data_IF_671496689198
#
_entry.id   IF_671496689198
#
_cell.length_a   1.000
_cell.length_b   1.000
_cell.length_c   1.000
_cell.angle_alpha   90.00
_cell.angle_beta   90.00
_cell.angle_gamma   90.00
#
_symmetry.space_group_name_H-M   'P 1'
#
loop_
_entity.id
_entity.type
_entity.pdbx_description
1 polymer ?
#
# COMPACT_ATOMS: atom_id res chain seq x y z
N UNK A 1 -15.64 17.72 -12.46
CA UNK A 1 -15.36 16.00 -12.23
C UNK A 1 -14.36 15.60 -11.21
N UNK A 2 -14.48 15.34 -9.64
CA UNK A 2 -13.32 14.69 -9.13
C UNK A 2 -12.70 13.72 -9.89
N UNK A 3 -11.31 13.48 -10.26
CA UNK A 3 -11.04 12.10 -10.96
C UNK A 3 -9.69 12.07 -10.03
N UNK A 4 -9.52 10.64 -9.34
CA UNK A 4 -8.16 10.45 -8.66
C UNK A 4 -7.29 10.77 -9.93
N UNK A 5 -6.03 11.07 -8.85
CA UNK A 5 -4.98 11.20 -9.93
C UNK A 5 -3.79 9.69 -9.28
N UNK A 6 -3.28 8.88 -10.16
CA UNK A 6 -2.46 8.07 -9.88
C UNK A 6 -1.07 8.37 -10.45
N UNK A 7 -0.30 8.30 -8.84
CA UNK A 7 1.14 8.33 -8.95
C UNK A 7 1.90 6.89 -8.99
N UNK A 8 2.83 6.70 -10.19
CA UNK A 8 3.68 5.11 -9.80
C UNK A 8 5.15 6.19 -9.31
N UNK A 9 5.86 5.16 -8.97
CA UNK A 9 7.58 5.39 -9.11
C UNK A 9 8.21 6.05 -10.85
N UNK A 10 8.73 6.79 -11.26
CA UNK A 10 9.23 7.83 -10.19
C UNK A 10 8.49 8.92 -10.15
N UNK A 11 7.46 9.39 -9.81
CA UNK A 11 6.67 10.83 -10.17
C UNK A 11 6.85 11.32 -8.96
N UNK A 12 6.82 12.43 -8.66
CA UNK A 12 6.98 13.39 -7.87
C UNK A 12 5.75 13.33 -6.63
N UNK A 13 6.21 13.08 -5.83
CA UNK A 13 5.53 12.88 -4.67
C UNK A 13 5.18 14.29 -4.07
N UNK A 14 4.25 14.91 -4.22
CA UNK A 14 3.53 16.30 -3.21
C UNK A 14 2.60 15.96 -2.50
N UNK A 15 2.33 17.07 -1.49
CA UNK A 15 1.61 16.85 0.07
C UNK A 15 0.83 17.96 -0.06
N UNK A 16 -0.36 18.13 -0.50
CA UNK A 16 -1.47 19.24 0.25
C UNK A 16 -2.61 18.68 -0.63
N UNK A 17 -3.65 19.87 -0.38
CA UNK A 17 -4.68 19.89 -1.43
C UNK A 17 -5.62 18.83 -1.43
N UNK A 18 -5.64 17.93 -1.99
CA UNK A 18 -6.49 16.60 -2.05
C UNK A 18 -5.85 15.73 -1.21
N UNK A 19 -6.63 14.63 -0.24
CA UNK A 19 -6.50 13.52 0.34
C UNK A 19 -5.71 12.63 -0.57
N UNK A 20 -4.67 11.59 -0.03
CA UNK A 20 -3.78 10.85 -0.34
C UNK A 20 -3.75 9.37 0.05
N UNK A 21 -3.60 8.22 -0.43
CA UNK A 21 -3.44 7.05 -0.46
C UNK A 21 -2.22 6.38 -0.39
N UNK A 22 -1.59 5.14 -0.11
CA UNK A 22 -0.58 4.33 -0.22
C UNK A 22 -0.94 3.24 -0.57
N UNK A 23 -0.66 2.22 -1.33
CA UNK A 23 -0.91 1.31 -1.76
C UNK A 23 0.32 0.22 -1.40
N UNK A 24 0.57 -0.04 -0.06
CA UNK A 24 1.19 -1.28 0.54
C UNK A 24 0.30 -2.76 0.30
N UNK A 25 1.48 -3.57 0.18
CA UNK A 25 0.96 -4.83 0.01
C UNK A 25 1.86 -5.59 -1.22
N UNK A 26 1.10 -7.07 -0.89
CA UNK A 26 1.23 -8.37 -1.96
C UNK A 26 1.92 -7.78 -3.17
N UNK A 27 2.89 -7.98 -3.58
CA UNK A 27 3.61 -7.75 -5.21
C UNK A 27 4.06 -8.84 -5.91
N UNK A 28 5.17 -9.25 -5.46
CA UNK A 28 6.02 -10.27 -5.19
C UNK A 28 6.63 -10.34 -6.67
N UNK A 29 7.17 -9.53 -7.11
CA UNK A 29 7.79 -9.51 -8.86
C UNK A 29 6.38 -9.32 -9.64
N UNK A 30 5.24 -9.41 -9.53
CA UNK A 30 4.43 -9.11 -10.41
C UNK A 30 3.54 -10.52 -10.22
N UNK A 31 3.76 -11.35 -9.44
CA UNK A 31 3.20 -12.70 -9.12
C UNK A 31 2.17 -12.62 -8.12
N UNK A 32 1.54 -11.71 -7.60
CA UNK A 32 0.18 -11.46 -6.45
C UNK A 32 -0.42 -11.11 -7.46
N UNK A 33 -2.12 -11.12 -7.21
CA UNK A 33 -3.02 -10.58 -7.89
C UNK A 33 -2.68 -9.07 -8.05
N UNK A 34 -3.34 -8.45 -8.91
CA UNK A 34 -3.42 -7.07 -8.93
C UNK A 34 -4.30 -6.20 -8.09
N UNK A 35 -4.81 -6.03 -7.18
CA UNK A 35 -5.45 -6.32 -6.08
C UNK A 35 -5.39 -4.25 -6.42
N UNK A 36 -4.15 -3.74 -6.50
CA UNK A 36 -4.20 -2.54 -6.68
C UNK A 36 -4.82 -1.34 -8.03
N UNK A 37 -4.99 -2.43 -9.10
CA UNK A 37 -5.80 -1.99 -9.87
C UNK A 37 -7.53 -1.63 -9.29
N UNK A 38 -7.91 -3.10 -8.85
CA UNK A 38 -9.27 -2.91 -8.51
C UNK A 38 -9.63 -1.20 -7.58
N UNK A 39 -8.61 -1.05 -6.77
CA UNK A 39 -8.50 0.29 -5.99
C UNK A 39 -8.51 1.06 -6.54
N UNK A 40 -7.77 1.46 -7.53
CA UNK A 40 -7.77 2.71 -8.25
C UNK A 40 -9.19 2.73 -9.23
N UNK A 41 -9.97 1.53 -10.00
CA UNK A 41 -11.15 1.48 -10.60
C UNK A 41 -12.00 1.79 -9.69
N UNK A 42 -12.07 1.50 -8.05
CA UNK A 42 -13.35 1.95 -7.35
C UNK A 42 -13.23 3.31 -6.80
N UNK A 43 -11.60 4.00 -6.59
CA UNK A 43 -11.52 5.31 -6.50
C UNK A 43 -11.56 6.51 -7.19
N UNK A 44 -11.66 5.87 -8.98
CA UNK A 44 -11.59 6.62 -10.03
C UNK A 44 -12.27 7.78 -10.01
N UNK A 45 -13.25 7.76 -9.62
CA UNK A 45 -14.48 9.60 -9.43
C UNK A 45 -14.40 9.73 -7.84
N UNK A 46 -13.70 9.96 -7.56
CA UNK A 46 -13.21 9.83 -6.20
C UNK A 46 -12.10 11.22 -6.37
N UNK A 47 -12.06 12.27 -5.26
CA UNK A 47 -10.97 13.33 -5.59
C UNK A 47 -9.83 13.09 -4.31
N UNK A 48 -9.10 12.75 -4.51
CA UNK A 48 -7.68 11.37 -4.21
C UNK A 48 -6.48 11.26 -4.75
N UNK A 49 -5.05 11.61 -4.08
CA UNK A 49 -4.30 10.88 -4.99
C UNK A 49 -4.14 9.40 -4.52
N UNK A 50 -3.56 8.58 -5.30
CA UNK A 50 -3.14 7.07 -5.45
C UNK A 50 -1.62 6.87 -5.44
N UNK A 51 -0.76 6.70 -4.37
CA UNK A 51 0.43 6.20 -4.79
C UNK A 51 0.58 5.03 -4.74
N UNK A 52 0.79 4.32 -6.07
CA UNK A 52 0.85 2.42 -6.30
C UNK A 52 2.07 2.49 -6.77
N UNK A 53 2.75 1.55 -5.59
CA UNK A 53 4.24 1.46 -6.51
C UNK A 53 4.27 0.45 -7.34
N UNK A 54 3.49 -0.47 -7.84
CA UNK A 54 3.74 -1.52 -8.63
C UNK A 54 3.73 -1.07 -10.45
N UNK A 55 4.83 -1.69 -10.32
CA UNK A 55 5.35 -1.22 -11.79
C UNK A 55 5.03 -2.29 -12.91
N UNK A 56 4.95 -2.07 -13.74
CA UNK A 56 4.33 -3.08 -15.29
C UNK A 56 5.98 -3.41 -15.76
N UNK A 57 6.83 -2.22 -15.54
CA UNK A 57 8.15 -2.33 -16.05
C UNK A 57 9.19 -2.64 -15.18
N UNK A 58 9.26 -3.65 -13.99
CA UNK A 58 9.96 -3.91 -12.96
C UNK A 58 10.77 -5.23 -14.14
N UNK A 59 11.66 -5.10 -13.50
CA UNK A 59 13.35 -5.49 -14.14
C UNK A 59 14.04 -6.31 -12.95
N UNK A 60 13.62 -7.81 -13.32
CA UNK A 60 13.96 -8.50 -12.31
C UNK A 60 15.54 -8.65 -12.33
N UNK A 61 16.60 -8.38 -12.73
CA UNK A 61 17.84 -8.16 -12.90
C UNK A 61 18.30 -7.05 -11.97
N UNK A 62 17.40 -6.45 -11.70
CA UNK A 62 17.69 -5.21 -10.42
C UNK A 62 18.47 -5.94 -9.00
N UNK A 63 19.23 -5.63 -8.84
CA UNK A 63 20.07 -6.36 -7.38
C UNK A 63 19.06 -5.56 -6.36
N UNK A 64 18.66 -6.40 -5.42
CA UNK A 64 18.50 -5.94 -4.10
C UNK A 64 19.05 -5.33 -3.39
N UNK A 65 19.67 -4.20 -3.14
CA UNK A 65 20.84 -3.79 -2.85
C UNK A 65 20.74 -2.34 -2.79
N UNK A 66 21.41 -1.35 -1.61
CA UNK A 66 21.51 0.10 -1.96
C UNK A 66 22.68 0.59 -2.96
N UNK A 67 23.15 -0.10 -3.38
CA UNK A 67 23.94 0.30 -4.61
C UNK A 67 23.43 0.09 -5.89
N UNK A 68 22.28 -0.68 -6.33
CA UNK A 68 21.30 -0.43 -7.40
C UNK A 68 20.83 1.03 -7.25
N UNK A 69 20.92 1.27 -8.13
CA UNK A 69 20.63 2.84 -8.51
C UNK A 69 18.99 2.77 -8.67
N UNK A 70 18.28 1.91 -9.19
CA UNK A 70 17.29 1.49 -9.58
C UNK A 70 16.54 1.36 -8.41
N UNK A 71 17.06 0.39 -7.82
CA UNK A 71 16.16 -0.37 -6.88
C UNK A 71 15.96 0.57 -5.68
N UNK A 72 17.40 1.72 -5.71
CA UNK A 72 17.43 1.72 -4.08
C UNK A 72 16.11 3.73 -4.40
N UNK A 73 16.43 4.01 -5.53
CA UNK A 73 15.04 5.15 -5.89
C UNK A 73 13.68 4.49 -5.83
N UNK A 74 13.47 2.99 -6.35
CA UNK A 74 11.91 2.54 -5.98
C UNK A 74 11.91 2.32 -4.36
N UNK A 75 12.69 1.82 -3.77
CA UNK A 75 12.74 2.35 -2.14
C UNK A 75 12.27 3.37 -1.42
N UNK A 76 13.44 4.23 -1.82
CA UNK A 76 13.29 5.51 -1.24
C UNK A 76 11.78 6.25 -1.89
N UNK A 77 11.16 6.25 -2.70
CA UNK A 77 9.76 6.33 -3.25
C UNK A 77 9.14 6.13 -2.43
N UNK A 78 8.99 4.73 -2.35
CA UNK A 78 7.69 4.05 -1.07
C UNK A 78 7.56 4.91 -0.32
N UNK A 79 8.57 4.54 0.23
CA UNK A 79 9.18 5.23 1.98
C UNK A 79 8.65 6.67 2.18
N UNK A 80 9.23 7.38 1.14
CA UNK A 80 8.81 8.89 1.01
C UNK A 80 7.11 8.77 1.12
N UNK A 81 6.46 8.21 0.08
CA UNK A 81 5.22 8.22 -0.42
C UNK A 81 4.03 7.66 0.78
N UNK A 82 4.78 6.91 1.57
CA UNK A 82 4.19 5.97 3.03
C UNK A 82 4.00 7.49 3.74
N UNK A 83 5.06 8.13 4.24
CA UNK A 83 4.97 8.94 5.11
C UNK A 83 4.26 10.35 4.56
N UNK A 84 4.46 10.33 3.52
CA UNK A 84 3.66 11.68 2.84
C UNK A 84 2.07 11.14 2.53
N UNK A 85 1.66 10.43 2.68
CA UNK A 85 0.46 9.62 2.29
C UNK A 85 -0.76 9.81 3.92
N UNK A 86 -1.91 9.92 3.77
CA UNK A 86 -3.15 10.23 4.61
C UNK A 86 -3.04 8.79 5.44
N UNK A 87 -3.25 8.04 4.29
CA UNK A 87 -4.01 6.70 4.55
C UNK A 87 -2.70 6.18 4.16
N UNK A 88 -2.87 4.55 4.49
CA UNK A 88 -2.02 3.63 3.96
C UNK A 88 -3.09 2.22 3.94
N UNK A 89 -3.23 1.78 2.97
CA UNK A 89 -4.01 0.49 2.87
C UNK A 89 -3.19 -0.82 2.57
N UNK A 90 -3.23 -1.39 3.11
CA UNK A 90 -1.86 -2.50 2.88
C UNK A 90 -2.87 -3.84 3.04
N UNK A 91 -2.74 -4.58 1.59
CA UNK A 91 -2.97 -5.95 1.62
C UNK A 91 -2.40 -7.39 1.70
N UNK A 92 -2.73 -8.10 2.33
CA UNK A 92 -1.81 -9.27 2.33
C UNK A 92 -2.48 -10.41 1.35
N UNK A 93 -2.07 -10.38 0.20
CA UNK A 93 -2.35 -11.65 -0.50
C UNK A 93 -1.54 -12.89 -0.07
N UNK A 94 -3.29 -14.08 -0.03
CA UNK A 94 -2.42 -15.28 0.66
C UNK A 94 -1.69 -16.36 0.09
N UNK A 95 -1.66 -16.14 -1.13
CA UNK A 95 -0.86 -16.80 -2.03
C UNK A 95 1.14 -16.06 -2.04
N UNK A 96 0.66 -15.14 -1.28
CA UNK A 96 2.52 -14.39 -1.37
C UNK A 96 2.80 -14.93 -0.01
N UNK A 97 4.00 -14.26 0.22
CA UNK A 97 5.01 -13.96 1.38
C UNK A 97 5.12 -12.60 1.92
N UNK A 98 5.13 -12.08 1.34
CA UNK A 98 5.00 -10.18 1.31
C UNK A 98 6.50 -9.75 2.29
N UNK A 99 7.33 -10.61 2.53
CA UNK A 99 8.22 -9.71 3.38
C UNK A 99 8.08 -8.46 3.29
N UNK A 100 8.28 -7.61 2.39
CA UNK A 100 8.54 -6.25 2.09
C UNK A 100 7.34 -5.76 3.23
N UNK A 101 6.34 -6.05 2.91
CA UNK A 101 4.81 -5.15 3.68
C UNK A 101 4.65 -5.77 4.81
N UNK A 102 5.28 -6.87 5.64
CA UNK A 102 5.46 -6.76 6.77
C UNK A 102 6.99 -6.21 7.10
N UNK A 103 7.58 -5.71 7.07
CA UNK A 103 8.30 -4.69 7.01
C UNK A 103 8.13 -3.40 7.42
N UNK A 104 6.83 -2.98 6.24
CA UNK A 104 6.34 -2.07 5.99
C UNK A 104 5.10 -2.11 7.53
N UNK A 105 4.58 -2.94 7.71
CA UNK A 105 3.64 -2.68 8.66
C UNK A 105 4.50 -2.43 9.90
N UNK A 106 5.78 -3.03 10.62
CA UNK A 106 6.15 -2.64 11.60
C UNK A 106 6.36 -1.61 11.15
N UNK A 107 6.92 -0.71 10.56
CA UNK A 107 7.40 0.80 9.93
C UNK A 107 6.07 1.42 10.63
N UNK A 108 4.74 1.25 10.14
CA UNK A 108 3.50 2.08 10.31
C UNK A 108 2.83 1.79 11.12
N UNK A 109 2.96 0.65 11.99
CA UNK A 109 1.63 0.43 13.14
C UNK A 109 1.52 1.64 13.83
N UNK A 110 2.46 2.06 14.30
CA UNK A 110 2.35 3.39 15.04
C UNK A 110 1.75 4.38 14.44
N UNK A 111 1.64 4.81 13.93
CA UNK A 111 1.54 5.67 12.48
C UNK A 111 -0.49 6.28 12.47
N UNK A 112 -1.23 5.53 13.11
CA UNK A 112 -2.73 5.82 13.07
C UNK A 112 -2.89 6.07 11.54
N UNK A 113 -2.21 5.66 10.44
CA UNK A 113 -2.96 6.23 9.08
C UNK A 113 -3.24 4.54 8.38
N UNK A 114 -2.47 3.46 8.93
CA UNK A 114 -2.83 2.05 8.26
C UNK A 114 -4.61 1.42 7.88
N UNK A 115 -4.82 1.10 7.09
CA UNK A 115 -5.65 -0.16 7.34
C UNK A 115 -5.58 -1.18 6.12
N UNK A 116 -5.32 -2.56 6.87
CA UNK A 116 -4.78 -4.00 6.83
C UNK A 116 -6.30 -5.30 6.58
N UNK A 117 -5.64 -5.37 5.06
CA UNK A 117 -6.54 -6.38 5.09
C UNK A 117 -5.35 -7.79 5.03
N UNK A 118 -5.85 -8.59 5.86
CA UNK A 118 -5.26 -9.62 6.21
C UNK A 118 -6.18 -10.81 5.87
N UNK A 119 -5.99 -11.90 4.89
CA UNK A 119 -7.38 -13.01 4.96
C UNK A 119 -6.75 -14.05 5.31
N UNK A 120 -7.18 -14.79 6.11
CA UNK A 120 -7.35 -16.13 7.52
C UNK A 120 -5.84 -17.32 6.78
N UNK A 121 -5.59 -17.33 5.43
CA UNK A 121 -4.81 -18.00 4.62
C UNK A 121 -3.45 -17.28 4.50
N UNK A 122 -3.09 -16.18 4.92
CA UNK A 122 -2.15 -15.56 4.79
C UNK A 122 -0.92 -16.36 6.19
N UNK A 123 0.64 -17.10 6.13
CA UNK A 123 1.28 -17.48 6.23
C UNK A 123 1.26 -16.97 7.67
N UNK A 124 1.68 -15.81 7.61
CA UNK A 124 1.75 -14.90 8.56
C UNK A 124 1.04 -13.75 9.41
N UNK A 125 -0.44 -14.41 9.09
CA UNK A 125 -2.10 -13.79 9.81
C UNK A 125 -1.71 -13.84 11.21
N UNK A 126 -1.13 -14.59 11.64
CA UNK A 126 -1.07 -14.26 13.59
C UNK A 126 -0.39 -13.52 14.09
N UNK A 127 0.93 -12.93 13.16
CA UNK A 127 1.84 -12.46 13.79
C UNK A 127 1.22 -10.62 13.16
N UNK A 128 0.58 -10.54 11.83
CA UNK A 128 0.24 -9.29 11.67
C UNK A 128 -1.49 -9.16 12.61
N UNK A 129 -2.12 -10.63 12.95
CA UNK A 129 -3.10 -10.25 14.08
C UNK A 129 -2.69 -9.65 15.29
N UNK A 130 -1.69 -9.96 15.68
CA UNK A 130 -1.13 -9.49 17.10
C UNK A 130 -0.98 -7.89 17.01
N UNK A 131 0.19 -7.70 15.95
CA UNK A 131 0.53 -6.41 15.56
C UNK A 131 -0.72 -5.39 15.73
N UNK A 132 -1.52 -5.73 14.70
CA UNK A 132 -2.77 -4.75 14.59
C UNK A 132 -3.36 -4.62 15.95
N UNK A 133 -4.08 -5.38 16.64
CA UNK A 133 -4.48 -5.66 18.18
C UNK A 133 -3.34 -4.65 18.76
N UNK A 134 -2.71 -4.96 19.46
CA UNK A 134 -1.02 -4.34 19.83
C UNK A 134 -1.15 -3.02 19.92
N UNK A 135 -1.03 -2.14 18.55
CA UNK A 135 -1.09 -1.10 18.30
C UNK A 135 -2.40 -0.15 17.53
N UNK A 136 -3.44 -0.91 17.92
CA UNK A 136 -4.38 -0.88 17.31
C UNK A 136 -5.47 0.05 15.99
N UNK A 137 -4.66 -1.05 14.88
CA UNK A 137 -4.61 -0.43 13.50
C UNK A 137 -5.79 -1.47 13.05
N UNK A 138 -6.65 -0.37 12.01
CA UNK A 138 -7.61 -1.01 11.53
C UNK A 138 -7.15 -2.53 10.68
N UNK A 139 -8.29 -3.00 10.86
CA UNK A 139 -7.77 -4.55 10.19
C UNK A 139 -9.11 -5.28 9.79
N UNK A 140 -9.00 -5.54 8.71
CA UNK A 140 -10.65 -6.44 7.89
C UNK A 140 -10.39 -7.22 7.37
N UNK A 141 -10.96 -7.86 6.59
CA UNK A 141 -11.24 -9.75 5.82
C UNK A 141 -11.19 -9.28 4.47
N UNK A 142 -11.89 -8.06 3.92
CA UNK A 142 -12.04 -7.94 2.56
C UNK A 142 -11.41 -6.92 2.04
N UNK A 143 -10.83 -6.77 0.71
CA UNK A 143 -10.53 -5.44 0.12
C UNK A 143 -11.46 -4.35 -0.18
N UNK A 144 -12.61 -4.87 -0.07
CA UNK A 144 -13.94 -3.94 -0.27
C UNK A 144 -14.54 -3.44 1.10
N UNK A 145 -14.27 -3.90 1.88
CA UNK A 145 -14.10 -3.60 3.69
C UNK A 145 -13.40 -2.12 3.52
N UNK A 146 -11.88 -2.74 3.41
CA UNK A 146 -10.79 -1.76 3.31
C UNK A 146 -11.00 -0.21 3.02
N UNK A 147 -11.57 -0.68 1.56
CA UNK A 147 -12.18 0.28 0.17
C UNK A 147 -13.09 1.30 1.08
N UNK A 148 -14.19 0.86 1.73
CA UNK A 148 -15.07 1.46 2.33
C UNK A 148 -14.78 2.28 3.47
N UNK A 149 -13.85 1.62 4.16
CA UNK A 149 -13.03 2.47 5.54
C UNK A 149 -12.63 3.21 4.86
N UNK A 150 -12.06 3.36 3.78
CA UNK A 150 -11.06 4.51 3.33
C UNK A 150 -11.68 5.63 2.73
N UNK A 151 -12.56 5.16 2.06
CA UNK A 151 -13.87 6.41 1.39
C UNK A 151 -14.21 6.93 2.68
N UNK A 152 -14.73 6.71 3.75
CA UNK A 152 -15.08 7.11 5.11
C UNK A 152 -14.08 7.94 5.28
N UNK A 153 -12.84 7.56 6.10
CA UNK A 153 -11.41 8.09 6.82
C UNK A 153 -11.61 8.97 6.01
N UNK A 154 -11.21 9.54 4.70
CA UNK A 154 -10.78 10.52 3.47
C UNK A 154 -11.93 11.33 3.35
N UNK A 155 -13.36 10.77 3.39
CA UNK A 155 -14.61 12.07 3.39
C UNK A 155 -14.62 12.21 1.88
N UNK A 156 -14.26 10.78 0.98
CA UNK A 156 -14.37 11.16 -0.59
C UNK A 156 -15.48 9.94 -0.99
#
# INVERSE_FOLDING_TARGET
>A
MPFSIVKKPPAAITSGGIPSVFLAGSIEMGLAENWQQKVERELAKCEVTIYNPRRDDWDSSWEQKMSNHQFCTQVSWELKAMDTADRILMYFDPSTKAPISLLELGLHARGNKLIVVCPDKFWRKGNVDIVCVKYKVTQVQTLDEAISILKSDLSI
#
